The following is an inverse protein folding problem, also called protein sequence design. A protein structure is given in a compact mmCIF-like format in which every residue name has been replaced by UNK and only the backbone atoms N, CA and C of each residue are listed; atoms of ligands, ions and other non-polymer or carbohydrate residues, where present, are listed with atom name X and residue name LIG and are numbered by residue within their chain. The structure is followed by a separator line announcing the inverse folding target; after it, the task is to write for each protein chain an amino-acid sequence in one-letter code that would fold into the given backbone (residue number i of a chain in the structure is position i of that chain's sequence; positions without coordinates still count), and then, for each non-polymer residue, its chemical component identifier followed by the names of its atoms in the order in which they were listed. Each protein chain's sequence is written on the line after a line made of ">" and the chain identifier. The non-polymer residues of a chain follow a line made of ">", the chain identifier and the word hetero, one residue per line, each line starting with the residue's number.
data_IF_234959359739
#
_entry.id   IF_234959359739
#
_cell.length_a   1.000
_cell.length_b   1.000
_cell.length_c   1.000
_cell.angle_alpha   90.00
_cell.angle_beta   90.00
_cell.angle_gamma   90.00
#
_symmetry.space_group_name_H-M   'P 1'
#
loop_
_entity.id
_entity.type
_entity.pdbx_description
1 polymer ?
#
# COMPACT_ATOMS: atom_id res chain seq x y z
N UNK A 1 -2.53 13.91 1.71
CA UNK A 1 -2.96 13.94 0.08
C UNK A 1 -1.27 13.70 -1.03
N UNK A 2 -0.52 14.25 -0.66
CA UNK A 2 1.09 13.99 -1.00
C UNK A 2 1.24 12.53 -1.21
N UNK A 3 0.93 11.88 -0.91
CA UNK A 3 1.50 10.68 -0.61
C UNK A 3 0.31 9.80 -1.62
N UNK A 4 -0.91 10.39 -2.05
CA UNK A 4 -1.74 10.00 -3.29
C UNK A 4 -1.24 10.11 -4.38
N UNK A 5 -0.62 11.51 -4.15
CA UNK A 5 -0.05 11.87 -5.41
C UNK A 5 1.39 10.97 -5.89
N UNK A 6 1.88 10.95 -4.85
CA UNK A 6 2.94 10.27 -5.38
C UNK A 6 2.36 8.53 -5.68
N UNK A 7 1.82 7.91 -4.85
CA UNK A 7 1.48 6.66 -5.46
C UNK A 7 0.57 6.30 -6.85
N UNK A 8 -0.20 7.90 -7.15
CA UNK A 8 -0.76 8.26 -8.60
C UNK A 8 0.42 8.31 -9.26
N UNK A 9 1.61 9.01 -9.18
CA UNK A 9 2.75 9.02 -10.13
C UNK A 9 3.36 7.45 -10.07
N UNK A 10 3.41 6.59 -9.01
CA UNK A 10 3.96 5.69 -8.74
C UNK A 10 3.46 4.39 -10.02
N UNK A 11 1.90 4.46 -10.01
CA UNK A 11 1.14 3.39 -10.49
C UNK A 11 1.19 3.56 -12.03
N UNK A 12 1.24 5.08 -12.27
CA UNK A 12 1.28 5.46 -13.81
C UNK A 12 2.52 4.84 -14.44
N UNK A 13 3.80 5.13 -13.28
CA UNK A 13 5.23 4.71 -14.43
C UNK A 13 5.20 3.07 -13.81
N UNK A 14 4.67 2.70 -13.11
CA UNK A 14 4.40 1.15 -12.64
C UNK A 14 3.58 0.43 -14.29
N UNK A 15 2.73 0.71 -14.73
CA UNK A 15 1.84 0.44 -16.20
C UNK A 15 2.87 1.08 -17.04
N UNK A 16 3.71 2.12 -17.06
CA UNK A 16 4.17 2.46 -18.77
C UNK A 16 5.19 1.09 -18.75
N UNK A 17 6.35 0.80 -17.61
CA UNK A 17 7.26 0.04 -17.64
C UNK A 17 6.93 -1.27 -17.21
N UNK A 18 5.67 -1.83 -17.16
CA UNK A 18 4.73 -3.12 -17.31
C UNK A 18 4.82 -3.50 -19.30
N UNK A 19 4.65 -2.25 -19.58
CA UNK A 19 4.05 -2.48 -20.61
C UNK A 19 5.12 -2.17 -21.70
N UNK A 20 5.80 -1.44 -21.42
CA UNK A 20 7.68 -1.59 -22.02
C UNK A 20 8.30 -2.96 -21.66
N UNK A 21 7.71 -3.66 -21.02
CA UNK A 21 8.57 -4.88 -20.53
C UNK A 21 8.11 -6.04 -20.89
N UNK A 22 6.93 -5.69 -20.55
CA UNK A 22 6.00 -7.50 -20.85
C UNK A 22 4.55 -7.17 -21.91
N UNK A 23 4.39 -5.93 -22.19
CA UNK A 23 3.46 -5.82 -23.36
C UNK A 23 2.05 -5.12 -22.89
N UNK A 24 0.74 -4.88 -23.20
CA UNK A 24 -0.19 -4.55 -22.81
C UNK A 24 -0.96 -5.87 -21.64
N UNK A 25 -0.68 -6.79 -22.29
CA UNK A 25 -1.15 -7.48 -21.59
C UNK A 25 -0.45 -8.36 -20.13
N UNK A 26 0.22 -7.60 -19.43
CA UNK A 26 0.84 -7.41 -18.47
C UNK A 26 0.89 -6.30 -17.78
N UNK A 27 0.41 -4.95 -18.56
CA UNK A 27 0.07 -3.63 -17.62
C UNK A 27 -0.31 -3.64 -16.45
N UNK A 28 -0.92 -4.17 -15.59
CA UNK A 28 -1.40 -4.22 -14.23
C UNK A 28 -0.44 -4.85 -13.51
N UNK A 29 0.53 -5.66 -13.93
CA UNK A 29 1.80 -6.54 -13.08
C UNK A 29 2.32 -5.60 -12.21
N UNK A 30 3.04 -4.85 -12.13
CA UNK A 30 4.34 -3.74 -12.07
C UNK A 30 3.50 -2.85 -10.70
N UNK A 31 2.33 -1.88 -11.11
CA UNK A 31 1.26 -1.45 -10.45
C UNK A 31 1.11 -2.32 -9.06
N UNK A 32 0.59 -3.22 -9.51
CA UNK A 32 -0.43 -4.09 -8.46
C UNK A 32 0.60 -4.74 -7.43
N UNK A 33 2.19 -5.51 -7.99
CA UNK A 33 3.19 -5.74 -7.02
C UNK A 33 3.40 -4.52 -6.18
N UNK A 34 3.66 -3.10 -6.89
CA UNK A 34 4.24 -2.00 -5.92
C UNK A 34 2.69 -2.00 -4.95
N UNK A 35 1.50 -1.79 -5.14
CA UNK A 35 0.23 -2.18 -4.86
C UNK A 35 -0.24 -2.88 -3.68
N UNK A 36 0.54 -4.12 -3.83
CA UNK A 36 0.34 -5.19 -3.14
C UNK A 36 1.67 -5.42 -2.00
N UNK A 37 2.62 -4.49 -1.92
CA UNK A 37 3.78 -4.17 -1.44
C UNK A 37 3.51 -3.32 -0.05
N UNK A 38 2.54 -2.36 -0.47
CA UNK A 38 2.19 -1.26 0.33
C UNK A 38 1.14 -1.60 1.49
N UNK A 39 0.12 -2.18 0.87
CA UNK A 39 -1.30 -3.26 1.60
C UNK A 39 -0.32 -4.01 2.34
N UNK A 40 0.77 -5.06 2.03
CA UNK A 40 1.24 -5.61 3.30
C UNK A 40 2.05 -4.89 4.16
N UNK A 41 2.51 -3.91 4.24
CA UNK A 41 2.90 -2.85 4.99
C UNK A 41 2.07 -2.22 6.08
N UNK A 42 0.95 -1.72 5.17
CA UNK A 42 -0.14 -1.55 6.14
C UNK A 42 -0.85 -2.49 7.00
N UNK A 43 -1.54 -3.38 6.55
CA UNK A 43 -1.59 -5.02 7.33
C UNK A 43 -0.48 -5.08 8.44
N UNK A 44 0.06 -5.35 8.26
CA UNK A 44 1.48 -5.08 9.62
C UNK A 44 1.27 -4.62 10.50
N UNK A 45 1.43 -2.67 10.47
CA UNK A 45 1.54 -1.79 10.98
C UNK A 45 0.04 -1.53 11.68
N UNK A 46 -1.13 -2.15 10.72
CA UNK A 46 -2.35 -1.93 11.97
C UNK A 46 -2.60 -2.98 12.71
N UNK A 47 -1.74 -3.83 13.22
CA UNK A 47 -1.83 -5.47 14.19
C UNK A 47 -2.80 -6.25 13.73
N UNK A 48 -3.92 -6.28 12.44
CA UNK A 48 -4.89 -6.95 12.44
C UNK A 48 -4.10 -8.21 11.92
N UNK A 49 -3.11 -8.28 11.78
CA UNK A 49 -2.49 -9.94 11.39
C UNK A 49 -1.89 -10.74 12.97
N UNK A 50 -2.11 -9.89 13.86
CA UNK A 50 -1.61 -10.37 15.38
C UNK A 50 -2.58 -10.63 16.25
N UNK A 51 -2.56 -11.70 17.43
CA UNK A 51 -3.54 -11.97 18.05
C UNK A 51 -3.70 -10.44 18.75
N UNK A 52 -5.35 -10.44 18.60
CA UNK A 52 -6.46 -8.99 19.60
C UNK A 52 -5.54 -9.66 21.43
N UNK A 53 -5.13 -10.11 21.96
CA UNK A 53 -4.78 -10.46 23.04
C UNK A 53 -3.36 -9.44 23.14
N UNK A 54 -2.21 -9.68 22.39
CA UNK A 54 -1.19 -9.26 22.51
C UNK A 54 -1.42 -7.57 21.66
N UNK A 55 -2.81 -7.40 20.83
CA UNK A 55 -2.60 -6.03 20.42
C UNK A 55 -3.08 -4.83 21.55
N UNK A 56 -4.02 -5.50 22.51
CA UNK A 56 -4.69 -5.42 23.64
C UNK A 56 -3.39 -4.93 24.70
N UNK A 57 -2.32 -6.16 24.85
CA UNK A 57 -0.76 -5.48 25.41
C UNK A 57 -0.27 -4.29 25.13
N UNK A 58 -0.30 -4.36 23.71
CA UNK A 58 1.04 -3.06 23.17
C UNK A 58 0.08 -1.99 23.62
N UNK A 59 -1.42 -1.49 23.13
CA UNK A 59 -2.16 -0.59 23.07
C UNK A 59 -1.57 -0.41 24.77
N UNK A 60 -1.90 -1.47 25.79
CA UNK A 60 -1.69 -0.61 27.20
C UNK A 60 -0.31 -0.05 27.24
N UNK A 61 0.70 -0.48 26.56
CA UNK A 61 2.18 -0.07 27.22
C UNK A 61 2.64 1.00 26.25
N UNK A 62 1.90 0.55 24.76
CA UNK A 62 2.61 1.78 24.32
C UNK A 62 2.58 3.30 23.97
N UNK A 63 3.30 4.40 24.04
CA UNK A 63 2.99 6.16 24.55
C UNK A 63 1.86 6.12 22.92
N UNK A 64 1.90 7.34 23.31
CA UNK A 64 0.81 8.10 22.25
C UNK A 64 1.66 8.70 21.18
N UNK A 65 3.01 8.83 20.97
CA UNK A 65 3.56 9.40 20.37
C UNK A 65 4.11 7.89 19.45
N UNK A 66 4.54 7.26 19.69
CA UNK A 66 4.45 5.62 18.59
C UNK A 66 3.54 5.44 18.11
N UNK A 67 2.12 5.40 18.62
CA UNK A 67 1.39 4.85 18.34
C UNK A 67 0.63 5.87 17.19
N UNK A 68 0.48 7.21 17.29
CA UNK A 68 0.61 8.11 16.35
C UNK A 68 1.73 8.45 15.09
N UNK A 69 2.70 7.89 15.29
CA UNK A 69 4.11 7.50 14.31
C UNK A 69 3.81 6.19 13.56
N UNK A 70 2.83 5.33 14.37
CA UNK A 70 2.84 4.17 13.52
C UNK A 70 1.73 3.95 12.64
N UNK A 71 0.64 4.68 13.11
CA UNK A 71 -0.77 4.89 12.43
C UNK A 71 -0.36 6.15 11.22
N UNK A 72 0.32 7.05 11.45
CA UNK A 72 1.11 7.97 10.61
C UNK A 72 1.55 7.28 9.13
N UNK A 73 2.73 6.02 9.60
CA UNK A 73 3.55 5.12 8.57
C UNK A 73 1.99 4.27 7.70
N UNK A 74 1.33 3.79 8.57
CA UNK A 74 0.44 2.77 8.43
C UNK A 74 -0.66 3.99 7.21
N UNK A 75 -1.05 4.93 7.67
CA UNK A 75 -2.28 5.35 6.69
C UNK A 75 -1.08 5.81 5.34
N UNK A 76 -0.02 6.32 5.82
CA UNK A 76 0.80 6.53 4.58
C UNK A 76 0.65 5.35 3.53
N UNK A 77 1.44 4.39 4.05
CA UNK A 77 1.17 3.50 3.37
C UNK A 77 0.17 2.87 2.78
N UNK A 78 -1.26 2.79 3.12
CA UNK A 78 -2.26 2.98 2.46
C UNK A 78 -2.74 3.89 1.72
N UNK A 79 -2.15 5.14 1.22
CA UNK A 79 -2.63 6.06 0.31
C UNK A 79 -1.90 6.00 -0.16
N UNK A 80 -0.91 5.21 -0.54
CA UNK A 80 0.43 4.87 -1.49
C UNK A 80 -0.28 3.65 -2.00
N UNK A 81 -0.58 2.77 -1.73
CA UNK A 81 -1.54 1.50 -2.12
C UNK A 81 -2.39 1.61 -2.99
N UNK A 82 -3.42 2.40 -2.08
CA UNK A 82 -4.95 3.03 -3.45
C UNK A 82 -4.60 3.17 -4.46
N UNK A 83 -4.02 4.17 -4.64
CA UNK A 83 -3.42 4.32 -6.48
C UNK A 83 -3.15 3.19 -7.38
N UNK A 84 -1.99 2.51 -6.41
CA UNK A 84 -1.32 1.25 -7.24
C UNK A 84 -2.73 0.14 -8.14
N UNK A 85 -3.47 0.04 -6.50
CA UNK A 85 -4.37 -1.38 -6.68
C UNK A 85 -5.01 -0.76 -7.57
N UNK A 86 -5.60 -0.06 -7.43
CA UNK A 86 -6.91 0.67 -8.29
C UNK A 86 -6.82 0.94 -9.88
N UNK A 87 -5.17 1.55 -10.10
CA UNK A 87 -4.77 1.33 -11.48
C UNK A 87 -4.75 0.22 -11.97
N UNK A 88 -3.66 -1.04 -11.22
CA UNK A 88 -3.68 -2.47 -11.60
C UNK A 88 -4.95 -2.79 -12.06
N UNK A 89 -6.29 -2.99 -10.95
CA UNK A 89 -7.37 -3.19 -11.57
C UNK A 89 -7.86 -2.98 -12.86
N UNK A 90 -7.69 -1.71 -12.71
CA UNK A 90 -8.43 -1.08 -14.24
C UNK A 90 -7.38 -1.73 -15.32
N UNK A 91 -6.15 -1.41 -15.05
CA UNK A 91 -5.29 -2.03 -16.23
C UNK A 91 -5.42 -3.96 -16.66
N UNK A 92 -5.84 -4.21 -16.01
CA UNK A 92 -6.00 -5.61 -16.05
C UNK A 92 -7.46 -5.85 -16.65
N UNK A 93 -8.16 -5.34 -16.84
CA UNK A 93 -9.50 -5.76 -17.26
C UNK A 93 -9.74 -4.81 -18.84
N UNK A 94 -8.98 -3.67 -18.53
CA UNK A 94 -8.59 -2.98 -20.52
C UNK A 94 -7.52 -3.99 -21.29
#
# INVERSE_FOLDING_TARGET
>A
MKYVGIGTILSILGVVFSILIWGTEKAHLLSGFIGGIFIIFTLLMSGSMGSGDRMRANFATETKEDRDERNHSMNNALLLALPNIIVAIFAYYM
#
